data_IF_056257379027
#
_entry.id   IF_056257379027
#
_cell.length_a   1.000
_cell.length_b   1.000
_cell.length_c   1.000
_cell.angle_alpha   90.00
_cell.angle_beta   90.00
_cell.angle_gamma   90.00
#
_symmetry.space_group_name_H-M   'P 1'
#
loop_
_entity.id
_entity.type
_entity.pdbx_description
1 polymer ?
#
# COMPACT_ATOMS: atom_id res chain seq x y z
N UNK A 1 31.47 44.86 -35.07
CA UNK A 1 30.57 45.85 -34.78
C UNK A 1 29.79 45.83 -33.09
N UNK A 2 29.49 46.67 -33.05
CA UNK A 2 28.44 47.34 -31.88
C UNK A 2 27.57 48.29 -32.37
N UNK A 3 26.23 47.88 -31.68
CA UNK A 3 24.92 48.83 -31.60
C UNK A 3 23.67 47.71 -31.30
N UNK A 4 22.93 48.22 -30.96
CA UNK A 4 22.70 49.58 -30.18
C UNK A 4 21.04 49.22 -29.39
N UNK A 5 21.08 49.27 -27.62
CA UNK A 5 20.85 50.39 -27.22
C UNK A 5 19.11 50.76 -27.14
N UNK A 6 18.56 51.25 -25.95
CA UNK A 6 17.14 50.65 -25.68
C UNK A 6 15.98 51.45 -26.47
N UNK A 7 15.19 51.43 -26.05
CA UNK A 7 13.62 52.51 -26.41
C UNK A 7 13.31 52.37 -24.59
N UNK A 8 13.02 53.51 -23.89
CA UNK A 8 11.91 53.72 -23.45
C UNK A 8 10.38 54.87 -24.11
N UNK A 9 9.71 54.44 -23.91
CA UNK A 9 8.67 55.59 -23.51
C UNK A 9 7.55 55.79 -22.18
N UNK A 10 7.25 57.36 -22.24
CA UNK A 10 6.80 57.30 -20.79
C UNK A 10 5.50 58.24 -21.01
N UNK A 11 4.62 57.65 -20.30
CA UNK A 11 3.45 58.97 -19.69
C UNK A 11 2.71 57.70 -19.39
N UNK A 12 1.41 58.32 -17.98
CA UNK A 12 1.62 59.98 -17.68
C UNK A 12 0.68 59.58 -16.30
N UNK A 13 1.25 59.86 -14.68
CA UNK A 13 -0.35 59.83 -14.02
C UNK A 13 -1.45 60.47 -14.56
N UNK A 14 -2.75 59.87 -14.10
CA UNK A 14 -3.86 60.17 -13.36
C UNK A 14 -4.43 59.21 -12.76
N UNK A 15 -4.75 59.91 -11.69
CA UNK A 15 -5.51 58.91 -10.33
C UNK A 15 -7.06 59.70 -10.27
N UNK A 16 -7.89 58.50 -9.90
CA UNK A 16 -9.30 58.66 -9.33
C UNK A 16 -9.74 57.31 -8.31
N UNK A 17 -10.40 57.52 -7.37
CA UNK A 17 -11.32 56.46 -7.00
C UNK A 17 -10.50 54.82 -6.47
N UNK A 18 -10.57 55.09 -5.29
CA UNK A 18 -10.41 53.93 -4.30
C UNK A 18 -11.15 52.75 -4.52
N UNK A 19 -10.82 52.12 -4.98
CA UNK A 19 -11.78 50.79 -5.20
C UNK A 19 -10.90 49.39 -4.20
N UNK A 20 -11.27 49.40 -2.50
CA UNK A 20 -10.98 48.33 -1.66
C UNK A 20 -11.82 47.23 -2.02
N UNK A 21 -10.98 46.43 -2.97
CA UNK A 21 -11.38 45.04 -3.22
C UNK A 21 -10.93 44.03 -1.83
N UNK A 22 -11.90 43.87 -0.84
CA UNK A 22 -11.93 42.87 -0.35
C UNK A 22 -11.34 41.99 -0.71
N UNK A 23 -9.58 41.62 -0.49
CA UNK A 23 -9.51 40.20 -0.62
C UNK A 23 -10.03 38.85 0.06
N UNK A 24 -10.75 38.50 -0.91
CA UNK A 24 -11.57 37.03 -0.29
C UNK A 24 -10.16 36.13 -0.12
N UNK A 25 -10.11 35.73 1.36
CA UNK A 25 -9.24 34.78 1.75
C UNK A 25 -9.72 33.61 1.09
N UNK A 26 -9.33 33.50 -0.74
CA UNK A 26 -9.61 32.08 -0.90
C UNK A 26 -8.48 31.35 -0.06
N UNK A 27 -9.34 30.42 0.82
CA UNK A 27 -8.84 29.18 2.05
C UNK A 27 -8.58 28.28 1.26
N UNK A 28 -7.15 28.66 0.62
CA UNK A 28 -5.60 27.70 -0.19
C UNK A 28 -6.31 26.08 1.02
N UNK A 29 -6.78 25.16 0.36
CA UNK A 29 -6.74 24.05 0.85
C UNK A 29 -5.66 23.77 1.66
N UNK A 30 -5.21 23.80 2.44
CA UNK A 30 -4.11 23.50 3.25
C UNK A 30 -4.03 22.41 3.21
N UNK A 31 -2.90 21.51 2.62
CA UNK A 31 -2.70 19.96 2.32
C UNK A 31 -2.38 19.53 3.29
N UNK A 32 -3.55 18.58 3.86
CA UNK A 32 -3.42 17.90 5.66
C UNK A 32 -2.07 17.75 5.67
N UNK A 33 -1.37 17.90 6.63
CA UNK A 33 -0.13 17.62 7.12
C UNK A 33 -0.69 16.45 8.29
N UNK A 34 0.65 14.93 7.98
CA UNK A 34 0.25 13.93 8.99
C UNK A 34 0.67 13.97 10.04
N UNK A 35 0.21 14.37 11.17
CA UNK A 35 0.68 14.56 12.60
C UNK A 35 0.58 13.31 13.30
N UNK A 36 1.74 13.05 14.54
CA UNK A 36 1.79 12.09 14.94
C UNK A 36 2.35 12.34 16.20
N UNK A 37 1.70 12.02 17.56
CA UNK A 37 2.07 12.68 18.63
C UNK A 37 2.50 11.71 19.79
N UNK A 38 3.49 11.88 20.78
CA UNK A 38 4.21 10.82 21.46
C UNK A 38 3.83 11.40 23.19
N UNK A 39 2.87 10.38 23.75
CA UNK A 39 3.05 11.32 25.91
C UNK A 39 2.40 12.16 25.36
N UNK A 40 1.59 12.97 24.26
CA UNK A 40 0.89 14.09 24.25
C UNK A 40 -0.46 13.78 23.60
N UNK A 41 -1.68 14.38 24.45
CA UNK A 41 -2.88 14.35 24.41
C UNK A 41 -2.98 14.66 22.97
N UNK A 42 -4.15 13.87 21.87
CA UNK A 42 -4.39 14.54 20.50
C UNK A 42 -5.20 16.08 20.53
N UNK A 43 -5.16 17.44 19.75
CA UNK A 43 -6.04 18.26 20.24
C UNK A 43 -7.48 18.09 19.55
N UNK A 44 -8.23 19.36 20.13
CA UNK A 44 -10.02 18.86 20.13
C UNK A 44 -9.64 18.82 18.52
N UNK A 45 -9.03 19.65 17.54
CA UNK A 45 -9.13 19.51 15.88
C UNK A 45 -9.01 18.59 15.48
N UNK A 46 -8.30 17.37 15.60
CA UNK A 46 -7.61 15.78 15.20
C UNK A 46 -8.91 14.76 16.24
N UNK A 47 -9.15 15.11 16.81
CA UNK A 47 -10.52 14.39 17.57
C UNK A 47 -11.96 14.26 16.67
N UNK A 48 -12.62 13.19 16.76
CA UNK A 48 -14.11 12.82 16.13
C UNK A 48 -15.01 13.32 17.03
N UNK A 49 -16.21 13.54 17.12
CA UNK A 49 -17.61 13.79 17.92
C UNK A 49 -17.28 12.62 18.97
N UNK A 50 -16.37 11.53 19.07
CA UNK A 50 -16.23 10.23 19.90
C UNK A 50 -14.90 10.72 21.09
N UNK A 51 -14.48 11.74 20.44
CA UNK A 51 -13.15 11.99 21.44
C UNK A 51 -11.93 10.46 20.87
N UNK A 52 -12.41 10.21 19.24
CA UNK A 52 -10.93 9.09 19.08
C UNK A 52 -10.52 10.22 17.77
N UNK A 53 -9.29 9.48 17.23
CA UNK A 53 -8.44 10.33 16.12
C UNK A 53 -8.95 9.85 15.27
N UNK A 54 -9.33 11.11 14.28
CA UNK A 54 -10.38 11.48 13.37
C UNK A 54 -9.27 10.84 11.79
N UNK A 55 -7.89 11.15 11.54
CA UNK A 55 -6.90 10.95 10.80
C UNK A 55 -6.62 8.96 11.33
N UNK A 56 -7.05 8.01 10.11
CA UNK A 56 -7.19 6.61 10.38
C UNK A 56 -5.88 6.21 9.35
N UNK A 57 -4.60 5.53 9.93
CA UNK A 57 -3.68 4.94 9.38
C UNK A 57 -4.08 3.53 8.79
N UNK A 58 -2.79 3.14 7.59
CA UNK A 58 -3.13 1.91 6.81
C UNK A 58 -2.19 0.76 7.34
N UNK A 59 -2.59 -0.84 7.87
CA UNK A 59 -2.19 -1.15 8.60
C UNK A 59 -0.70 -1.77 7.77
N UNK A 60 0.59 -2.00 8.60
CA UNK A 60 1.60 -2.20 7.89
C UNK A 60 1.86 -3.47 7.32
N UNK A 61 0.37 -4.41 7.32
CA UNK A 61 0.32 -5.59 6.22
C UNK A 61 0.35 -5.54 5.11
N UNK A 62 1.57 -6.25 4.44
CA UNK A 62 1.73 -5.85 2.95
C UNK A 62 0.82 -7.17 1.82
N UNK A 63 0.55 -6.65 0.77
CA UNK A 63 0.03 -7.63 0.15
C UNK A 63 0.56 -7.69 -1.29
N UNK A 64 0.95 -8.63 -2.15
CA UNK A 64 1.47 -8.66 -3.12
C UNK A 64 0.93 -9.58 -3.78
N UNK A 65 0.16 -10.28 -3.91
CA UNK A 65 -0.81 -11.41 -4.17
C UNK A 65 -2.27 -10.72 -5.17
N UNK A 66 -2.53 -10.85 -6.14
CA UNK A 66 -3.53 -10.19 -6.96
C UNK A 66 -4.90 -10.83 -6.46
N UNK A 67 -5.12 -11.95 -6.56
CA UNK A 67 -5.94 -12.50 -6.56
C UNK A 67 -6.83 -13.24 -4.75
N UNK A 68 -7.93 -12.90 -4.00
CA UNK A 68 -8.42 -13.54 -3.19
C UNK A 68 -9.00 -15.11 -3.41
N UNK A 69 -9.38 -15.48 -2.86
CA UNK A 69 -10.20 -16.76 -3.13
C UNK A 69 -11.35 -16.81 -3.56
N UNK A 70 -11.76 -16.10 -3.90
CA UNK A 70 -13.39 -15.49 -4.04
C UNK A 70 -13.10 -14.47 -5.71
N UNK A 71 -12.57 -13.80 -5.67
CA UNK A 71 -11.61 -12.83 -6.54
C UNK A 71 -10.86 -13.77 -7.59
N UNK A 72 -10.68 -14.64 -7.22
CA UNK A 72 -9.66 -15.76 -8.56
C UNK A 72 -10.55 -15.64 -9.34
N UNK A 73 -11.49 -16.68 -9.26
CA UNK A 73 -12.14 -17.13 -10.80
C UNK A 73 -12.66 -16.40 -11.62
N UNK A 74 -13.33 -14.97 -10.79
CA UNK A 74 -13.72 -13.95 -11.77
C UNK A 74 -13.28 -13.06 -12.51
N UNK A 75 -11.72 -12.95 -11.76
CA UNK A 75 -10.95 -11.39 -12.50
C UNK A 75 -10.50 -12.81 -13.64
N UNK A 76 -9.99 -13.94 -13.32
CA UNK A 76 -8.60 -15.14 -13.72
C UNK A 76 -9.57 -14.87 -15.24
N UNK A 77 -10.39 -15.67 -15.02
CA UNK A 77 -11.54 -15.45 -16.05
C UNK A 77 -11.74 -14.15 -17.11
N UNK A 78 -12.10 -13.43 -16.90
CA UNK A 78 -11.93 -12.56 -17.24
C UNK A 78 -10.46 -11.80 -17.99
N UNK A 79 -9.77 -12.07 -17.40
CA UNK A 79 -8.13 -11.96 -17.96
C UNK A 79 -8.10 -12.71 -19.19
N UNK A 80 -7.97 -14.17 -19.00
CA UNK A 80 -8.19 -15.34 -19.80
C UNK A 80 -9.27 -14.81 -21.05
N UNK A 81 -10.08 -14.64 -20.97
CA UNK A 81 -10.98 -13.95 -22.35
C UNK A 81 -11.01 -12.71 -22.92
N UNK A 82 -9.99 -11.89 -22.15
CA UNK A 82 -9.22 -10.72 -22.71
C UNK A 82 -8.20 -11.09 -23.93
N UNK A 83 -8.34 -12.75 -24.23
CA UNK A 83 -7.37 -12.97 -25.34
C UNK A 83 -8.35 -13.40 -26.54
N UNK A 84 -7.92 -12.71 -28.12
CA UNK A 84 -9.10 -12.89 -29.07
C UNK A 84 -9.21 -14.72 -29.20
N UNK A 85 -8.03 -15.34 -29.10
CA UNK A 85 -8.23 -16.88 -29.31
C UNK A 85 -9.34 -17.51 -28.46
N UNK A 86 -9.64 -16.75 -26.85
CA UNK A 86 -10.15 -17.64 -25.94
C UNK A 86 -11.82 -17.20 -26.29
N UNK A 87 -12.13 -15.86 -27.11
CA UNK A 87 -13.42 -15.60 -27.48
C UNK A 87 -13.76 -16.42 -29.38
N UNK A 88 -12.97 -16.52 -29.25
CA UNK A 88 -12.82 -17.29 -31.20
C UNK A 88 -13.92 -19.20 -30.30
N UNK A 89 -12.66 -19.22 -29.92
CA UNK A 89 -13.30 -21.05 -29.01
C UNK A 89 -14.54 -20.75 -28.57
N UNK A 90 -14.95 -20.04 -27.60
CA UNK A 90 -16.25 -19.76 -27.03
C UNK A 90 -17.23 -19.62 -27.87
N UNK A 91 -16.88 -19.23 -29.04
CA UNK A 91 -18.37 -18.45 -30.12
C UNK A 91 -18.05 -19.74 -30.78
N UNK A 92 -17.21 -20.47 -30.94
CA UNK A 92 -17.94 -22.09 -31.64
C UNK A 92 -18.16 -22.90 -30.94
N UNK A 93 -17.80 -22.83 -29.61
CA UNK A 93 -18.56 -24.21 -28.52
C UNK A 93 -19.81 -23.31 -28.27
N UNK A 94 -19.97 -22.02 -28.75
CA UNK A 94 -21.45 -21.53 -28.61
C UNK A 94 -22.77 -21.92 -29.57
N UNK A 95 -22.19 -21.89 -30.89
CA UNK A 95 -22.83 -21.86 -31.97
C UNK A 95 -22.96 -23.55 -32.32
N UNK A 96 -22.27 -24.45 -31.74
CA UNK A 96 -22.51 -26.00 -31.38
C UNK A 96 -23.40 -26.00 -30.81
N UNK A 97 -23.98 -25.25 -29.68
CA UNK A 97 -25.19 -25.61 -28.41
C UNK A 97 -26.37 -25.26 -29.49
N UNK A 98 -26.88 -24.85 -31.04
CA UNK A 98 -27.68 -24.43 -31.30
C UNK A 98 -27.86 -26.17 -32.43
N UNK A 99 -28.80 -27.23 -32.11
CA UNK A 99 -29.01 -28.17 -32.99
C UNK A 99 -28.97 -27.78 -34.63
N UNK A 100 -29.15 -26.93 -35.14
CA UNK A 100 -29.94 -26.31 -36.55
C UNK A 100 -28.56 -26.37 -36.79
N UNK A 101 -27.57 -25.72 -36.47
CA UNK A 101 -25.82 -25.22 -36.83
C UNK A 101 -24.58 -26.81 -36.38
N UNK A 102 -25.02 -27.13 -35.46
CA UNK A 102 -24.23 -27.91 -35.07
C UNK A 102 -24.46 -28.87 -35.53
N UNK A 103 -22.94 -29.69 -36.09
CA UNK A 103 -23.23 -31.03 -36.59
C UNK A 103 -23.07 -32.61 -36.12
N UNK A 104 -22.93 -33.46 -36.51
CA UNK A 104 -22.78 -34.63 -35.54
C UNK A 104 -22.19 -34.90 -34.66
N UNK A 105 -20.99 -33.87 -34.02
CA UNK A 105 -20.90 -33.59 -32.87
C UNK A 105 -21.44 -33.14 -32.05
N UNK A 106 -20.49 -33.49 -30.35
CA UNK A 106 -21.58 -33.36 -29.81
C UNK A 106 -20.91 -32.46 -29.06
N UNK A 107 -21.71 -30.73 -28.62
CA UNK A 107 -20.87 -29.67 -28.09
C UNK A 107 -19.96 -30.01 -26.51
N UNK A 108 -20.34 -31.21 -25.57
CA UNK A 108 -19.01 -31.25 -24.57
C UNK A 108 -18.08 -31.64 -25.17
N UNK A 109 -17.57 -32.62 -26.15
CA UNK A 109 -16.76 -32.69 -26.77
C UNK A 109 -15.67 -31.58 -27.55
N UNK A 110 -16.70 -30.44 -28.28
CA UNK A 110 -16.21 -29.27 -28.51
C UNK A 110 -15.92 -28.37 -27.48
N UNK A 111 -16.53 -28.56 -26.26
CA UNK A 111 -15.92 -27.27 -25.07
C UNK A 111 -14.64 -28.32 -24.43
N UNK A 112 -14.40 -29.17 -24.47
CA UNK A 112 -13.08 -29.97 -23.71
C UNK A 112 -11.94 -29.43 -24.28
N UNK A 113 -11.50 -29.12 -25.55
CA UNK A 113 -9.94 -28.24 -25.51
C UNK A 113 -10.30 -26.97 -25.09
N UNK A 114 -11.07 -26.36 -24.78
CA UNK A 114 -11.22 -24.59 -24.61
C UNK A 114 -10.78 -24.89 -23.27
N UNK A 115 -11.90 -25.88 -22.17
CA UNK A 115 -12.15 -26.03 -20.82
C UNK A 115 -10.61 -26.37 -20.51
N UNK A 116 -9.66 -27.38 -21.15
CA UNK A 116 -8.32 -27.71 -20.65
C UNK A 116 -7.37 -26.97 -20.44
N UNK A 117 -7.73 -25.83 -22.30
CA UNK A 117 -6.64 -24.85 -22.02
C UNK A 117 -6.65 -23.74 -21.00
N UNK A 118 -7.89 -23.63 -20.58
CA UNK A 118 -8.68 -22.58 -19.51
C UNK A 118 -8.48 -22.88 -17.68
N UNK A 119 -8.66 -23.89 -17.96
CA UNK A 119 -8.55 -24.76 -16.14
C UNK A 119 -6.15 -24.93 -16.47
N UNK A 120 -6.14 -25.69 -17.35
CA UNK A 120 -4.55 -25.18 -16.82
C UNK A 120 -3.54 -24.04 -16.66
N UNK A 121 -4.55 -23.31 -17.65
CA UNK A 121 -3.83 -21.66 -17.25
C UNK A 121 -3.85 -21.31 -15.79
N UNK A 122 -5.58 -21.38 -15.65
CA UNK A 122 -5.71 -20.83 -13.89
C UNK A 122 -5.23 -22.08 -12.64
N UNK A 123 -4.80 -22.51 -13.23
CA UNK A 123 -3.45 -23.49 -12.36
C UNK A 123 -3.12 -23.36 -11.68
N UNK A 124 -1.98 -22.91 -12.64
CA UNK A 124 -0.61 -21.99 -12.90
C UNK A 124 -0.59 -20.84 -12.58
N UNK A 125 -1.55 -19.92 -12.81
CA UNK A 125 -1.84 -18.72 -11.93
C UNK A 125 -1.99 -18.65 -10.72
N UNK A 126 -3.04 -19.72 -10.56
CA UNK A 126 -3.50 -19.99 -9.05
C UNK A 126 -2.03 -20.13 -8.39
N UNK A 127 -1.21 -21.80 -8.61
CA UNK A 127 -0.04 -21.78 -8.17
C UNK A 127 1.22 -20.78 -7.76
N UNK A 128 0.92 -19.81 -8.76
CA UNK A 128 2.01 -18.42 -9.07
C UNK A 128 1.47 -17.60 -8.02
N UNK A 129 0.18 -17.20 -7.59
CA UNK A 129 -0.11 -16.13 -6.90
C UNK A 129 -0.82 -16.95 -5.06
N UNK A 130 -0.40 -18.28 -5.09
CA UNK A 130 -0.46 -19.05 -3.60
C UNK A 130 1.22 -18.79 -3.20
N UNK A 131 2.18 -18.96 -4.09
CA UNK A 131 3.37 -18.60 -3.88
C UNK A 131 3.49 -17.03 -3.43
N UNK A 132 2.98 -16.13 -3.71
CA UNK A 132 2.41 -15.00 -3.64
C UNK A 132 2.76 -14.86 -2.31
N UNK A 133 1.09 -15.09 -1.89
CA UNK A 133 0.58 -15.36 -0.37
C UNK A 133 1.27 -16.15 0.52
N UNK A 134 2.11 -17.06 0.23
CA UNK A 134 3.20 -17.95 1.20
C UNK A 134 4.19 -16.63 1.51
N UNK A 135 5.01 -16.07 0.67
CA UNK A 135 5.67 -14.88 0.89
C UNK A 135 5.78 -13.54 1.25
N UNK A 136 4.50 -13.09 1.26
CA UNK A 136 3.62 -12.04 2.12
C UNK A 136 3.19 -12.71 3.35
N UNK A 137 2.76 -13.72 3.84
CA UNK A 137 2.79 -14.17 4.88
C UNK A 137 3.99 -14.23 5.89
N UNK A 138 4.95 -14.76 5.20
CA UNK A 138 6.27 -15.00 5.87
C UNK A 138 6.60 -13.59 5.81
N UNK A 139 6.77 -12.19 5.32
CA UNK A 139 7.34 -10.93 5.33
C UNK A 139 6.40 -10.43 6.66
N UNK A 140 4.72 -10.61 6.52
CA UNK A 140 3.97 -10.14 7.26
C UNK A 140 4.38 -10.66 8.88
N UNK A 141 5.06 -11.74 9.02
CA UNK A 141 5.54 -13.04 10.10
C UNK A 141 6.65 -12.59 10.61
N UNK A 142 7.86 -11.57 9.93
CA UNK A 142 9.06 -11.07 10.22
C UNK A 142 9.12 -10.40 11.58
N UNK A 143 10.02 -11.06 12.56
CA UNK A 143 9.85 -9.85 13.87
C UNK A 143 10.26 -8.78 13.71
N UNK A 144 9.94 -7.83 15.05
CA UNK A 144 10.36 -6.56 15.30
C UNK A 144 10.32 -6.30 16.54
N UNK A 145 10.89 -5.37 17.48
CA UNK A 145 10.82 -5.03 19.27
C UNK A 145 10.06 -3.95 18.53
N UNK A 146 9.06 -4.19 19.71
CA UNK A 146 8.26 -2.75 20.31
C UNK A 146 8.05 -2.81 21.35
N UNK A 147 7.71 -1.37 21.76
CA UNK A 147 7.51 -1.02 23.06
C UNK A 147 6.27 -1.30 23.19
N UNK A 148 5.90 -2.22 24.54
CA UNK A 148 4.72 -2.52 24.65
C UNK A 148 4.14 -2.05 25.73
N UNK A 149 3.18 -2.14 26.73
CA UNK A 149 2.54 -1.58 28.20
C UNK A 149 2.52 -0.18 28.25
N UNK A 150 2.35 0.27 26.72
CA UNK A 150 2.82 2.02 26.40
C UNK A 150 1.41 2.18 25.69
N UNK A 151 0.94 3.34 25.93
CA UNK A 151 -0.64 3.99 24.93
C UNK A 151 -0.53 4.81 23.81
N UNK A 152 -0.44 4.27 22.70
CA UNK A 152 -0.20 5.26 21.43
C UNK A 152 -1.55 5.43 21.25
N UNK A 153 -1.42 6.93 21.12
CA UNK A 153 -2.33 8.60 21.19
C UNK A 153 -2.97 8.16 19.66
N UNK A 154 -2.26 7.75 18.97
CA UNK A 154 -2.74 7.94 17.27
C UNK A 154 -3.53 6.95 17.04
N UNK A 155 -3.83 5.90 17.60
CA UNK A 155 -4.69 4.79 17.51
C UNK A 155 -6.13 4.85 18.22
N UNK A 156 -7.26 4.80 17.41
CA UNK A 156 -8.75 4.53 18.59
C UNK A 156 -9.30 3.24 19.31
N UNK A 157 -8.97 3.75 20.72
CA UNK A 157 -9.18 2.83 21.73
C UNK A 157 -9.96 1.89 21.70
N UNK A 158 -11.13 1.35 21.00
CA UNK A 158 -12.15 0.51 20.47
C UNK A 158 -11.75 -0.38 19.00
N UNK A 159 -10.48 -0.54 18.65
CA UNK A 159 -10.48 -1.27 17.56
C UNK A 159 -11.47 -2.26 17.33
N UNK A 160 -12.41 -2.86 18.03
CA UNK A 160 -13.44 -4.01 17.98
C UNK A 160 -14.04 -3.61 16.57
N UNK A 161 -13.82 -3.04 15.69
CA UNK A 161 -14.82 -2.31 14.38
C UNK A 161 -14.27 -3.35 13.49
N UNK A 162 -13.30 -3.65 12.92
CA UNK A 162 -12.91 -4.76 12.00
C UNK A 162 -13.75 -6.18 12.01
N UNK A 163 -13.78 -6.83 13.18
CA UNK A 163 -14.84 -7.77 12.94
C UNK A 163 -16.23 -7.76 13.30
N UNK A 164 -16.26 -6.70 14.14
CA UNK A 164 -18.18 -6.61 14.04
C UNK A 164 -18.79 -5.97 12.74
N UNK A 165 -18.25 -5.76 11.98
CA UNK A 165 -18.76 -5.69 10.65
C UNK A 165 -19.06 -7.18 9.86
N UNK A 166 -17.72 -8.14 9.83
CA UNK A 166 -18.04 -9.22 8.80
C UNK A 166 -19.02 -10.32 9.59
N UNK A 167 -18.48 -10.07 11.02
CA UNK A 167 -19.69 -10.96 12.18
C UNK A 167 -21.27 -10.58 11.85
N UNK A 168 -21.65 -9.03 11.60
CA UNK A 168 -23.01 -8.35 11.50
C UNK A 168 -23.40 -8.97 9.98
N UNK A 169 -22.88 -8.60 8.40
CA UNK A 169 -22.49 -9.41 7.48
C UNK A 169 -23.16 -11.15 7.34
N UNK A 170 -22.40 -11.75 8.11
CA UNK A 170 -22.46 -13.27 8.49
C UNK A 170 -23.84 -13.73 9.55
N UNK A 171 -23.51 -13.25 10.60
CA UNK A 171 -25.12 -13.15 11.68
C UNK A 171 -26.49 -12.68 10.28
N UNK A 172 -26.34 -11.70 9.88
CA UNK A 172 -27.35 -11.55 8.75
C UNK A 172 -27.82 -12.82 7.72
N UNK A 173 -26.93 -12.92 6.86
CA UNK A 173 -26.73 -14.05 6.36
C UNK A 173 -27.40 -15.82 6.58
N UNK A 174 -27.02 -15.93 8.11
CA UNK A 174 -26.90 -17.01 8.77
C UNK A 174 -28.46 -17.12 9.69
N UNK A 175 -29.18 -16.07 9.82
CA UNK A 175 -30.15 -15.81 10.40
C UNK A 175 -31.44 -16.04 9.10
N UNK A 176 -30.75 -15.85 7.88
CA UNK A 176 -31.54 -16.22 6.82
C UNK A 176 -31.72 -17.95 6.39
N UNK A 177 -30.73 -18.56 6.65
CA UNK A 177 -30.52 -20.22 6.81
C UNK A 177 -30.41 -21.33 7.80
N UNK A 178 -30.81 -20.41 9.09
CA UNK A 178 -31.41 -21.34 10.02
C UNK A 178 -30.44 -22.04 10.87
N UNK A 179 -29.41 -21.86 10.72
CA UNK A 179 -27.75 -22.54 11.02
C UNK A 179 -27.82 -21.77 12.29
N UNK A 180 -27.89 -22.14 13.90
CA UNK A 180 -27.35 -21.69 14.90
C UNK A 180 -25.86 -22.69 15.13
N UNK A 181 -25.21 -21.65 15.27
CA UNK A 181 -24.06 -22.53 15.63
C UNK A 181 -23.64 -21.68 17.04
N UNK A 182 -23.18 -22.83 17.98
CA UNK A 182 -22.92 -21.99 19.68
C UNK A 182 -21.43 -21.25 19.43
N UNK A 183 -21.06 -20.21 19.53
CA UNK A 183 -19.61 -19.62 20.01
C UNK A 183 -18.96 -19.93 21.26
N UNK A 184 -18.68 -20.63 21.29
CA UNK A 184 -17.42 -20.35 22.99
C UNK A 184 -16.90 -19.73 22.25
N UNK A 185 -16.75 -18.44 22.81
CA UNK A 185 -15.61 -17.64 22.82
C UNK A 185 -14.98 -17.54 23.88
N UNK A 186 -13.97 -18.71 23.92
CA UNK A 186 -12.42 -18.46 24.48
C UNK A 186 -11.95 -16.90 24.42
N UNK A 187 -12.53 -15.88 25.36
CA UNK A 187 -12.80 -14.24 25.85
C UNK A 187 -11.21 -14.61 26.61
N UNK A 188 -10.34 -14.78 26.64
CA UNK A 188 -8.31 -13.91 27.26
C UNK A 188 -7.85 -14.03 26.11
N UNK A 189 -7.80 -12.70 26.14
CA UNK A 189 -6.47 -12.04 25.52
C UNK A 189 -7.45 -10.18 26.06
N UNK A 190 -7.95 -10.28 27.22
CA UNK A 190 -7.79 -8.34 27.65
C UNK A 190 -6.68 -8.71 28.20
N UNK A 191 -5.24 -8.10 27.77
CA UNK A 191 -4.21 -7.23 28.15
C UNK A 191 -4.79 -6.39 29.68
N UNK A 192 -4.90 -6.85 30.75
CA UNK A 192 -5.02 -6.38 31.73
C UNK A 192 -3.47 -5.79 31.76
N UNK A 193 -3.79 -4.39 31.80
CA UNK A 193 -2.65 -3.39 32.45
C UNK A 193 -1.88 -3.60 33.91
N UNK A 194 -1.74 -4.55 34.04
CA UNK A 194 -1.01 -4.86 35.24
C UNK A 194 0.20 -3.66 34.88
N UNK A 195 0.64 -2.57 36.12
CA UNK A 195 1.10 -1.29 36.11
C UNK A 195 2.39 -2.18 36.71
N UNK A 196 3.11 -2.54 35.33
CA UNK A 196 4.63 -2.57 34.76
C UNK A 196 4.61 -1.51 33.67
N UNK A 197 6.02 -0.80 34.02
CA UNK A 197 6.24 0.35 32.89
C UNK A 197 6.79 -0.49 31.29
N UNK A 198 6.67 0.68 30.41
CA UNK A 198 6.60 0.38 28.90
C UNK A 198 8.07 -0.68 29.16
N UNK A 199 7.90 -1.99 28.15
CA UNK A 199 8.64 -3.39 28.19
C UNK A 199 8.86 -3.67 26.59
N UNK A 200 10.15 -3.45 26.15
CA UNK A 200 10.72 -4.12 25.11
C UNK A 200 10.33 -5.57 24.62
N UNK A 201 8.91 -5.92 23.47
CA UNK A 201 8.60 -7.16 23.37
C UNK A 201 8.57 -7.25 21.86
N UNK A 202 8.68 -8.64 21.60
CA UNK A 202 9.26 -8.72 20.28
C UNK A 202 7.52 -8.67 19.75
N UNK A 203 7.26 -8.81 18.01
CA UNK A 203 6.11 -8.85 17.75
C UNK A 203 6.06 -9.10 16.27
N UNK A 204 5.05 -9.11 15.37
CA UNK A 204 4.89 -9.10 13.63
C UNK A 204 4.98 -8.08 13.23
N UNK A 205 5.82 -7.51 12.25
CA UNK A 205 5.84 -6.10 11.25
C UNK A 205 4.48 -6.19 11.06
N UNK A 206 3.21 -6.81 10.41
CA UNK A 206 1.56 -6.81 10.33
C UNK A 206 1.07 -5.77 11.61
N UNK A 207 1.86 -6.25 12.59
CA UNK A 207 0.79 -5.52 14.14
C UNK A 207 1.57 -4.13 14.76
N UNK A 208 2.62 -3.97 13.86
CA UNK A 208 3.26 -2.27 13.82
C UNK A 208 2.47 -0.98 13.20
N UNK A 209 2.09 -0.29 14.02
CA UNK A 209 1.25 1.10 13.69
C UNK A 209 1.78 2.38 13.51
N UNK A 210 0.97 3.25 13.34
CA UNK A 210 2.15 4.63 13.19
C UNK A 210 1.91 5.20 14.43
N UNK A 211 3.31 5.82 14.90
CA UNK A 211 2.89 6.40 16.49
C UNK A 211 3.67 5.04 17.13
N UNK A 212 4.02 4.07 16.90
CA UNK A 212 4.50 3.11 17.84
C UNK A 212 6.12 3.38 17.30
N UNK A 213 7.12 2.87 18.70
CA UNK A 213 8.26 3.30 18.90
C UNK A 213 9.12 1.49 18.86
N UNK A 214 9.67 1.66 17.63
CA UNK A 214 10.45 0.49 17.34
C UNK A 214 12.01 0.49 17.58
N UNK A 215 12.44 -0.65 18.62
CA UNK A 215 14.10 -0.61 18.63
C UNK A 215 14.19 -2.10 17.58
N UNK A 216 15.41 -1.71 16.94
CA UNK A 216 16.28 -2.16 16.13
C UNK A 216 17.48 -2.81 16.83
N UNK A 217 17.71 -3.94 16.02
CA UNK A 217 19.21 -4.58 16.52
C UNK A 217 19.87 -4.90 15.24
N UNK A 218 21.50 -4.36 15.39
CA UNK A 218 22.18 -4.91 14.67
C UNK A 218 21.67 -5.90 13.46
N UNK A 219 21.76 -5.34 11.98
CA UNK A 219 21.40 -6.60 11.11
C UNK A 219 20.12 -6.87 11.05
N UNK A 220 19.19 -6.03 12.17
CA UNK A 220 17.08 -5.98 11.66
C UNK A 220 17.20 -5.59 10.41
N UNK A 221 16.06 -5.52 9.83
CA UNK A 221 15.19 -5.18 8.60
C UNK A 221 14.62 -4.07 9.18
N UNK A 222 14.59 -3.06 8.35
CA UNK A 222 13.21 -1.83 8.78
C UNK A 222 12.13 -1.74 8.79
N UNK A 223 11.12 -2.29 9.73
CA UNK A 223 9.96 -2.84 8.87
C UNK A 223 8.44 -2.05 8.66
N UNK A 224 8.90 -0.48 8.72
CA UNK A 224 8.22 0.50 7.90
C UNK A 224 8.89 1.80 7.99
N UNK A 225 8.40 3.01 7.43
CA UNK A 225 9.62 4.10 7.79
C UNK A 225 9.06 4.90 8.63
N UNK A 226 10.05 5.26 9.49
CA UNK A 226 10.56 5.87 11.02
C UNK A 226 11.14 6.60 11.27
N UNK A 227 11.24 7.48 12.10
CA UNK A 227 12.59 9.03 12.20
C UNK A 227 13.26 8.08 13.12
N UNK A 228 14.51 7.92 13.21
CA UNK A 228 15.48 7.51 14.02
C UNK A 228 15.40 8.71 15.30
N UNK A 229 14.98 8.14 16.54
CA UNK A 229 14.83 9.45 17.80
C UNK A 229 16.60 8.93 18.02
N UNK A 230 16.92 7.96 18.55
CA UNK A 230 18.19 7.26 19.35
C UNK A 230 18.76 6.07 18.56
N UNK A 231 20.28 6.06 18.98
CA UNK A 231 21.17 4.81 18.58
C UNK A 231 22.00 4.70 19.35
N UNK A 232 22.57 3.77 19.11
CA UNK A 232 23.68 3.30 19.90
C UNK A 232 25.12 4.33 20.04
N UNK A 233 25.51 4.94 19.37
CA UNK A 233 26.59 5.86 18.94
C UNK A 233 26.47 6.83 19.59
N UNK A 234 27.23 6.97 20.35
CA UNK A 234 27.41 8.66 21.06
C UNK A 234 27.12 10.52 20.18
N UNK A 235 27.54 9.89 18.92
CA UNK A 235 27.02 10.94 18.34
C UNK A 235 25.60 11.04 17.12
N UNK A 236 25.14 10.04 17.98
CA UNK A 236 23.82 9.81 17.24
C UNK A 236 23.89 9.33 15.67
N UNK A 237 24.48 8.38 15.43
CA UNK A 237 24.63 8.07 14.16
C UNK A 237 24.60 6.37 14.19
N UNK A 238 23.63 6.19 12.82
CA UNK A 238 23.63 5.01 12.59
C UNK A 238 23.85 4.79 10.79
N UNK A 239 24.08 3.29 10.38
CA UNK A 239 24.73 2.98 8.81
C UNK A 239 23.74 1.95 8.77
N UNK A 240 22.82 2.23 7.22
CA UNK A 240 22.44 1.20 6.88
C UNK A 240 22.50 0.68 5.23
N UNK A 241 22.19 -0.46 5.33
CA UNK A 241 22.48 -0.90 3.87
C UNK A 241 21.34 -0.79 2.80
N UNK A 242 20.93 -0.36 1.80
CA UNK A 242 20.28 0.38 0.73
C UNK A 242 19.46 -0.81 -0.20
N UNK A 243 20.26 -1.86 -0.60
CA UNK A 243 20.67 -2.71 -1.45
C UNK A 243 19.18 -3.25 -1.52
N UNK A 244 18.48 -3.19 -1.19
CA UNK A 244 16.84 -3.41 -1.36
C UNK A 244 16.08 -2.73 -1.99
N UNK A 245 16.56 -1.19 -2.03
CA UNK A 245 15.92 0.32 -2.63
C UNK A 245 16.12 0.56 -3.75
N UNK A 246 17.52 1.05 -3.86
CA UNK A 246 18.48 1.31 -5.19
C UNK A 246 19.52 0.29 -5.47
N UNK A 247 19.78 -1.11 -4.76
CA UNK A 247 20.46 -1.31 -5.37
C UNK A 247 21.93 -0.91 -4.66
N UNK A 248 22.25 -0.22 -4.22
CA UNK A 248 23.47 0.49 -4.13
C UNK A 248 23.96 -0.08 -2.55
N UNK A 249 25.66 -0.97 -2.64
CA UNK A 249 26.09 -1.97 -2.06
C UNK A 249 26.83 -1.29 -0.77
N UNK A 250 26.90 0.02 -0.89
CA UNK A 250 27.84 1.09 0.31
C UNK A 250 26.55 1.00 1.20
N UNK A 251 27.17 1.42 2.45
CA UNK A 251 26.40 1.93 3.68
C UNK A 251 26.48 3.42 3.92
N UNK A 252 25.05 3.52 4.13
CA UNK A 252 24.67 5.35 4.07
C UNK A 252 24.74 5.64 5.73
N UNK A 253 24.81 6.62 6.15
CA UNK A 253 24.93 7.58 7.28
C UNK A 253 23.58 8.02 7.32
N UNK A 254 23.21 7.68 8.72
CA UNK A 254 21.56 8.24 9.12
C UNK A 254 22.08 9.40 10.20
N UNK A 255 21.53 9.77 10.85
CA UNK A 255 21.39 11.10 12.07
C UNK A 255 20.21 10.32 12.73
N UNK A 256 20.13 10.53 14.23
CA UNK A 256 19.01 10.53 15.25
C UNK A 256 18.52 12.16 14.89
N UNK A 257 17.71 12.42 15.47
CA UNK A 257 16.95 13.89 16.05
C UNK A 257 18.09 14.05 17.09
N UNK A 258 18.80 15.58 16.81
CA UNK A 258 19.44 15.34 18.07
C UNK A 258 18.39 16.04 19.50
N UNK A 259 17.33 16.66 19.59
CA UNK A 259 16.72 17.04 20.63
C UNK A 259 16.31 15.74 21.44
N UNK A 260 16.37 13.90 20.79
CA UNK A 260 15.76 12.93 21.49
C UNK A 260 17.33 12.01 21.65
N UNK A 261 18.19 11.88 21.78
CA UNK A 261 19.48 11.63 21.66
C UNK A 261 19.41 11.11 23.11
N UNK A 262 18.70 11.29 24.19
CA UNK A 262 19.39 11.01 25.16
C UNK A 262 17.97 9.45 25.40
N UNK A 263 17.30 9.38 24.76
CA UNK A 263 16.27 8.56 24.69
C UNK A 263 17.72 7.01 24.89
N UNK A 264 17.23 6.31 26.03
CA UNK A 264 17.73 5.19 26.09
C UNK A 264 17.48 3.90 26.57
N UNK A 265 16.39 4.00 27.32
CA UNK A 265 15.86 3.29 28.23
C UNK A 265 14.24 2.78 28.04
N UNK A 266 13.53 2.11 28.19
CA UNK A 266 11.60 2.05 28.26
C UNK A 266 11.02 3.43 28.99
N UNK A 267 11.84 3.59 29.93
CA UNK A 267 11.62 4.68 30.87
C UNK A 267 11.77 6.49 30.46
N UNK A 268 12.25 6.69 29.72
CA UNK A 268 12.83 7.58 28.96
C UNK A 268 11.56 7.25 27.54
N UNK A 269 11.39 6.56 27.25
CA UNK A 269 10.26 6.56 26.03
C UNK A 269 8.84 6.53 26.50
N UNK A 270 8.43 6.54 27.72
CA UNK A 270 7.54 6.81 28.34
C UNK A 270 7.32 8.28 28.83
N UNK A 271 8.52 8.85 29.55
CA UNK A 271 8.53 10.07 29.64
C UNK A 271 8.39 11.70 28.84
N UNK A 272 9.08 10.98 27.31
CA UNK A 272 8.94 12.12 26.50
C UNK A 272 8.09 12.41 25.61
N UNK A 273 7.59 13.51 25.77
CA UNK A 273 6.41 14.00 25.08
C UNK A 273 6.97 14.75 23.77
N UNK A 274 6.19 14.95 22.85
CA UNK A 274 6.42 15.50 21.60
C UNK A 274 5.50 15.26 20.41
N UNK A 275 5.45 16.00 19.31
CA UNK A 275 4.72 15.50 18.37
C UNK A 275 5.53 15.50 16.84
N UNK A 276 5.37 15.04 15.80
CA UNK A 276 6.13 15.17 14.74
C UNK A 276 5.01 15.96 13.23
N UNK A 277 4.90 16.99 13.23
CA UNK A 277 4.32 17.67 11.50
C UNK A 277 4.94 16.64 10.36
N UNK A 278 4.68 15.41 9.46
CA UNK A 278 5.11 14.85 8.91
C UNK A 278 4.66 15.67 7.70
N UNK A 279 5.17 15.23 6.20
CA UNK A 279 4.78 15.63 5.06
C UNK A 279 3.69 14.35 4.69
N UNK A 280 2.66 14.58 3.37
CA UNK A 280 1.67 13.45 3.02
C UNK A 280 2.90 12.17 1.83
N UNK A 281 2.61 10.97 2.33
CA UNK A 281 3.57 9.95 1.67
C UNK A 281 3.21 10.44 0.04
N UNK A 282 5.16 10.25 -0.10
CA UNK A 282 5.05 10.05 -1.63
C UNK A 282 6.47 9.33 -2.47
N UNK A 283 6.88 8.76 -3.34
CA UNK A 283 7.00 7.89 -3.92
C UNK A 283 8.84 8.78 -3.76
N UNK A 284 9.20 9.72 -3.78
CA UNK A 284 10.67 10.34 -3.74
C UNK A 284 10.91 9.43 -2.80
N UNK A 285 12.21 8.80 -2.84
CA UNK A 285 12.76 8.04 -2.26
C UNK A 285 14.45 9.05 -1.40
N UNK A 286 14.62 10.11 -2.04
CA UNK A 286 15.61 10.80 -1.75
C UNK A 286 15.01 12.27 -0.99
N UNK A 287 13.49 12.06 -1.10
CA UNK A 287 13.39 13.29 -0.14
C UNK A 287 12.60 12.81 0.49
N UNK A 288 12.46 14.01 2.22
CA UNK A 288 11.60 14.03 3.14
C UNK A 288 11.48 15.23 3.71
N UNK A 289 10.16 15.60 3.87
CA UNK A 289 10.19 17.01 4.78
C UNK A 289 9.52 16.78 6.30
N UNK A 290 10.19 16.83 7.70
CA UNK A 290 9.04 16.61 8.30
C UNK A 290 9.66 17.55 9.57
N UNK A 291 8.59 18.00 11.15
CA UNK A 291 9.06 18.93 11.91
C UNK A 291 8.87 18.32 13.48
N UNK A 292 9.73 18.57 13.76
CA UNK A 292 9.73 17.52 15.49
C UNK A 292 9.55 19.06 16.51
N UNK A 293 7.93 18.99 17.07
CA UNK A 293 7.89 19.90 17.91
C UNK A 293 7.58 18.99 19.28
N UNK A 294 8.56 20.08 20.05
CA UNK A 294 8.82 19.35 21.50
C UNK A 294 8.48 20.88 22.69
N UNK A 295 8.33 19.90 23.72
CA UNK A 295 8.22 20.97 24.98
C UNK A 295 9.27 21.65 25.25
N UNK A 296 9.34 22.94 25.75
CA UNK A 296 10.45 23.40 26.20
C UNK A 296 10.20 23.55 27.84
N UNK A 297 11.13 22.91 28.29
CA UNK A 297 11.00 22.82 30.13
C UNK A 297 11.35 24.29 30.48
N UNK A 298 11.82 25.15 30.10
CA UNK A 298 12.45 26.77 30.39
C UNK A 298 11.73 27.61 29.72
N UNK A 299 10.10 27.52 28.98
CA UNK A 299 9.67 28.73 28.54
C UNK A 299 8.45 28.20 28.35
N UNK A 300 7.08 28.64 29.83
CA UNK A 300 5.93 28.12 29.41
C UNK A 300 4.73 28.13 28.37
N UNK A 301 5.24 28.84 27.00
CA UNK A 301 5.01 28.86 25.76
C UNK A 301 4.89 28.19 24.38
N UNK A 302 6.19 27.86 24.62
CA UNK A 302 6.80 27.74 23.30
C UNK A 302 7.16 26.71 23.10
N UNK A 303 7.12 25.99 21.72
CA UNK A 303 7.33 24.52 21.52
C UNK A 303 8.62 24.54 21.39
N UNK A 304 9.79 24.30 21.41
CA UNK A 304 10.68 24.30 20.40
C UNK A 304 10.67 23.60 19.31
N UNK A 305 11.37 23.92 18.38
CA UNK A 305 11.22 23.21 16.59
C UNK A 305 12.51 22.79 15.98
N UNK A 306 12.41 21.65 15.57
CA UNK A 306 13.47 20.98 14.31
C UNK A 306 13.42 20.58 13.44
N UNK A 307 14.23 20.62 12.59
CA UNK A 307 13.40 20.12 10.98
C UNK A 307 13.93 19.00 10.99
N UNK A 308 13.23 18.25 10.35
CA UNK A 308 13.56 16.86 9.66
C UNK A 308 14.03 16.65 9.20
N UNK A 309 14.89 15.51 8.18
CA UNK A 309 14.90 15.78 6.72
C UNK A 309 14.91 14.25 6.40
N UNK A 310 15.36 13.89 5.24
CA UNK A 310 15.22 12.38 4.66
C UNK A 310 16.82 11.66 5.31
N UNK A 311 17.92 12.31 5.86
CA UNK A 311 19.05 12.11 6.85
C UNK A 311 18.39 11.47 8.30
N UNK A 312 17.50 11.79 8.36
CA UNK A 312 17.13 11.55 9.98
C UNK A 312 16.13 10.31 10.14
N UNK A 313 15.54 9.49 8.82
CA UNK A 313 14.57 8.80 8.61
C UNK A 313 15.12 6.97 8.23
N UNK A 314 14.87 6.04 8.67
CA UNK A 314 14.97 4.81 7.90
C UNK A 314 13.92 4.47 7.13
N UNK A 315 14.11 3.98 6.00
CA UNK A 315 13.17 2.99 5.01
C UNK A 315 12.94 1.82 5.88
N UNK A 316 11.65 1.63 5.15
CA UNK A 316 11.26 -0.12 4.97
C UNK A 316 11.83 -0.76 3.98
N UNK A 317 12.89 -1.83 4.50
CA UNK A 317 13.40 -2.60 3.59
C UNK A 317 15.15 -2.23 3.26
N UNK A 318 15.50 -1.31 4.54
CA UNK A 318 17.20 -0.94 4.38
C UNK A 318 16.75 -1.57 6.07
N UNK A 319 18.61 -2.29 5.96
CA UNK A 319 19.16 -2.98 6.84
C UNK A 319 19.73 -2.15 8.01
N UNK A 320 19.58 -2.02 9.32
CA UNK A 320 20.93 -1.82 10.10
C UNK A 320 22.13 -2.17 10.08
N UNK A 321 23.23 -1.80 10.21
CA UNK A 321 24.53 -2.36 9.88
C UNK A 321 25.50 -1.49 10.93
N UNK A 322 26.46 -2.08 11.56
CA UNK A 322 27.59 -1.44 11.98
C UNK A 322 27.25 -0.42 13.21
N UNK A 323 25.95 -0.80 14.18
CA UNK A 323 25.32 0.04 14.92
C UNK A 323 24.69 -1.29 16.01
N UNK A 324 24.79 -1.18 16.94
CA UNK A 324 24.56 -2.14 18.35
C UNK A 324 22.55 -2.29 18.21
N UNK A 325 22.11 -1.49 18.40
CA UNK A 325 20.93 -0.46 18.13
C UNK A 325 20.56 0.53 17.74
N UNK A 326 18.82 0.89 17.26
CA UNK A 326 18.67 2.36 16.92
C UNK A 326 17.04 2.07 17.71
N UNK A 327 16.76 3.11 18.32
CA UNK A 327 15.35 3.72 18.21
C UNK A 327 14.41 4.33 17.66
N UNK A 328 13.47 3.96 17.07
CA UNK A 328 12.48 4.91 16.15
C UNK A 328 11.10 5.21 15.90
N UNK A 329 10.73 6.18 15.51
CA UNK A 329 8.95 6.82 15.56
C UNK A 329 8.19 5.98 14.39
N UNK A 330 7.18 5.21 13.83
CA UNK A 330 6.85 4.65 13.06
C UNK A 330 5.90 6.01 12.07
N UNK A 331 6.22 6.15 10.96
CA UNK A 331 4.95 7.04 10.26
C UNK A 331 4.32 6.98 9.19
N UNK A 332 5.19 6.03 8.46
CA UNK A 332 4.30 5.61 7.38
C UNK A 332 4.48 3.99 7.52
N UNK A 333 3.32 3.36 6.96
CA UNK A 333 2.98 1.83 7.90
C UNK A 333 2.69 1.19 5.95
N UNK A 334 2.79 0.10 6.11
CA UNK A 334 1.89 -0.60 4.80
C UNK A 334 1.90 -0.26 3.55
N UNK A 335 0.84 0.48 3.01
CA UNK A 335 0.97 1.18 1.48
C UNK A 335 1.07 2.19 1.37
N UNK A 336 1.79 2.95 2.96
CA UNK A 336 2.19 4.47 2.79
C UNK A 336 3.88 4.57 2.76
N UNK A 337 4.35 3.50 3.24
CA UNK A 337 5.45 3.66 2.61
C UNK A 337 6.92 3.58 1.46
N UNK A 338 7.23 4.36 1.33
CA UNK A 338 8.30 4.90 0.21
C UNK A 338 8.21 3.85 -0.95
N UNK A 339 8.51 2.50 -0.69
CA UNK A 339 9.06 1.52 -1.30
C UNK A 339 7.45 0.95 -1.62
N UNK A 340 6.40 0.88 -1.26
CA UNK A 340 4.91 0.48 -1.81
C UNK A 340 4.45 1.41 -2.73
N UNK A 341 5.08 3.13 -2.52
CA UNK A 341 4.32 3.22 -3.14
C UNK A 341 4.80 3.61 -4.79
N UNK A 342 6.44 2.87 -4.33
CA UNK A 342 7.03 2.35 -5.52
C UNK A 342 7.17 1.74 -6.61
N UNK A 343 6.39 0.55 -5.68
CA UNK A 343 6.16 -0.81 -6.17
C UNK A 343 4.65 -1.31 -6.63
N UNK A 344 4.20 -0.40 -6.50
CA UNK A 344 2.75 -0.17 -7.34
C UNK A 344 1.79 -1.44 -7.13
N UNK A 345 0.64 -1.46 -8.09
CA UNK A 345 -0.40 -2.28 -8.15
C UNK A 345 0.08 -3.43 -8.88
N UNK A 346 -0.17 -5.13 -8.82
CA UNK A 346 0.86 -6.03 -9.54
C UNK A 346 0.41 -6.51 -10.68
N UNK A 347 1.26 -6.35 -11.34
CA UNK A 347 0.49 -5.94 -13.25
C UNK A 347 0.11 -6.84 -13.32
N UNK A 348 -1.33 -6.99 -14.51
CA UNK A 348 -1.63 -8.04 -15.17
C UNK A 348 -0.54 -8.36 -16.41
N UNK A 349 0.92 -9.11 -16.11
CA UNK A 349 1.74 -8.79 -17.05
C UNK A 349 1.60 -9.70 -18.30
N UNK A 350 1.43 -9.27 -19.81
CA UNK A 350 1.44 -9.45 -20.52
C UNK A 350 2.28 -9.95 -21.58
N UNK A 351 2.80 -11.02 -22.17
CA UNK A 351 3.61 -10.34 -23.61
C UNK A 351 3.30 -9.96 -24.34
N UNK A 352 4.59 -9.59 -25.57
CA UNK A 352 4.62 -8.33 -26.49
C UNK A 352 3.70 -9.40 -27.39
N UNK A 353 4.10 -10.75 -27.22
CA UNK A 353 3.83 -11.62 -28.52
C UNK A 353 2.63 -12.40 -28.59
N UNK A 354 1.85 -12.26 -27.49
CA UNK A 354 0.43 -12.88 -26.95
C UNK A 354 -0.31 -11.78 -27.25
N UNK A 355 -0.13 -9.98 -27.37
CA UNK A 355 -0.78 -9.04 -28.19
C UNK A 355 -0.72 -9.53 -29.37
N UNK A 356 0.63 -9.61 -30.17
CA UNK A 356 0.48 -9.39 -31.74
C UNK A 356 0.14 -10.85 -32.43
N UNK A 357 -0.12 -12.05 -31.75
CA UNK A 357 -1.06 -13.17 -31.88
C UNK A 357 -2.06 -13.15 -31.83
N UNK A 358 -2.88 -11.98 -31.35
CA UNK A 358 -4.49 -11.53 -31.37
C UNK A 358 -4.92 -11.48 -32.83
N UNK A 359 -3.82 -10.69 -33.32
CA UNK A 359 -4.04 -10.02 -34.95
C UNK A 359 -3.90 -11.57 -35.64
N UNK A 360 -2.95 -12.33 -35.69
CA UNK A 360 -2.81 -13.44 -36.30
C UNK A 360 -3.59 -14.36 -36.05
N UNK A 361 -4.54 -14.88 -35.06
CA UNK A 361 -6.20 -15.10 -34.46
C UNK A 361 -7.00 -14.41 -35.56
N UNK A 362 -7.03 -12.65 -35.52
CA UNK A 362 -7.75 -12.69 -36.48
C UNK A 362 -7.66 -12.62 -38.26
N UNK A 363 -6.18 -12.48 -38.10
CA UNK A 363 -6.64 -12.70 -39.74
C UNK A 363 -7.49 -14.54 -40.22
N UNK A 364 -6.80 -15.32 -39.42
CA UNK A 364 -7.06 -16.58 -39.18
C UNK A 364 -8.56 -16.67 -39.34
N UNK A 365 -9.14 -16.08 -38.48
CA UNK A 365 -10.92 -15.93 -38.30
C UNK A 365 -11.65 -15.54 -39.40
N UNK A 366 -10.60 -13.81 -40.38
CA UNK A 366 -11.30 -13.65 -41.22
C UNK A 366 -11.41 -14.16 -42.33
N UNK A 367 -9.88 -15.70 -43.05
CA UNK A 367 -9.95 -16.13 -43.82
C UNK A 367 -10.93 -17.36 -43.35
N UNK A 368 -11.12 -17.75 -42.39
CA UNK A 368 -11.87 -18.89 -42.33
C UNK A 368 -13.73 -18.37 -42.95
N UNK A 369 -13.85 -17.61 -42.01
CA UNK A 369 -15.62 -16.94 -42.82
C UNK A 369 -15.26 -16.40 -44.21
N UNK A 370 -14.40 -16.01 -44.95
CA UNK A 370 -14.38 -15.88 -46.37
C UNK A 370 -14.43 -17.44 -47.18
N UNK A 371 -14.01 -18.22 -46.59
CA UNK A 371 -14.11 -19.91 -47.02
C UNK A 371 -15.03 -20.73 -47.06
N UNK A 372 -16.06 -20.56 -45.96
CA UNK A 372 -17.16 -20.76 -45.32
C UNK A 372 -18.48 -19.70 -46.09
N UNK A 373 -18.11 -18.45 -46.90
CA UNK A 373 -19.04 -17.85 -47.52
C UNK A 373 -18.69 -18.12 -48.84
N UNK A 374 -17.33 -18.06 -49.60
CA UNK A 374 -17.65 -19.10 -50.73
C UNK A 374 -18.16 -20.44 -50.75
N UNK A 375 -17.69 -21.64 -50.16
CA UNK A 375 -18.92 -22.71 -50.20
C UNK A 375 -20.04 -22.64 -49.88
N UNK A 376 -20.34 -21.70 -49.37
CA UNK A 376 -21.90 -21.62 -49.06
C UNK A 376 -22.69 -21.07 -50.56
N UNK A 377 -21.87 -19.78 -51.51
CA UNK A 377 -22.81 -19.68 -52.37
C UNK A 377 -22.46 -20.58 -53.82
N UNK A 378 -21.48 -21.60 -53.93
CA UNK A 378 -21.86 -22.37 -54.31
C UNK A 378 -22.34 -23.96 -54.37
N UNK A 379 -23.17 -24.56 -54.27
CA UNK A 379 -23.40 -25.99 -54.16
C UNK A 379 -23.07 -27.00 -54.86
N UNK A 380 -22.47 -26.63 -56.23
CA UNK A 380 -21.81 -27.28 -57.26
C UNK A 380 -20.35 -27.91 -56.35
N UNK A 381 -19.52 -27.39 -55.76
CA UNK A 381 -18.16 -27.81 -55.43
C UNK A 381 -18.37 -28.99 -54.41
N UNK A 382 -19.59 -29.18 -54.03
CA UNK A 382 -20.03 -30.46 -53.07
C UNK A 382 -20.41 -31.47 -53.71
N UNK A 383 -20.27 -31.62 -54.96
CA UNK A 383 -20.36 -32.52 -55.76
C UNK A 383 -19.17 -33.37 -55.90
N UNK A 384 -18.04 -32.67 -56.35
CA UNK A 384 -16.55 -32.90 -56.81
C UNK A 384 -15.55 -33.43 -55.73
N UNK A 385 -16.17 -33.11 -54.50
CA UNK A 385 -15.53 -34.06 -53.54
C UNK A 385 -15.41 -34.96 -52.73
N UNK A 386 -16.51 -36.08 -53.37
CA UNK A 386 -17.09 -36.73 -52.49
C UNK A 386 -16.54 -38.18 -53.56
#
# INVERSE_FOLDING_TARGET
>A
MPFFERKQQKNQNSGDAGHQRKISTSTIPTISKRRIYVNLPLPATELDQYGQPKECYVTNKIRTSKYTLLTFLPKNLFEQFRRVANMYFLFLVVLQLFPMIGGEVQPFLASVPLISIISMTALKDAFEDWKRHAQDKNLNRSQTTLLRNWRNVNIPTNDTSSQNFLVRIWNGIFNLLGCRIGENLDNNKVSHTTHNGAVWTESHWQDVKVGDIVKLKNNDAVPADMIILSTSEPDGLCYVETKNLDGETNLKVRHCVPSTISITTESDCENIAFYVESEQPHSNLYSYTGVLHYPDNDATDNNLIEPISINDVLLRGCVLRNTEWAIGLVIFTGTDTKIMLNSGDTPSKRSKIEIETNFHVCSFTSENIQGCYLFGIDPQLKNCVA
#
